data_IF_533222049998
#
_entry.id   IF_533222049998
#
_cell.length_a   1.000
_cell.length_b   1.000
_cell.length_c   1.000
_cell.angle_alpha   90.00
_cell.angle_beta   90.00
_cell.angle_gamma   90.00
#
_symmetry.space_group_name_H-M   'P 1'
#
loop_
_entity.id
_entity.type
_entity.pdbx_description
1 polymer ?
#
# COMPACT_ATOMS: atom_id res chain seq x y z
N UNK A 1 33.40 -18.84 -0.57
CA UNK A 1 31.85 -17.50 -0.39
C UNK A 1 30.88 -18.28 0.78
N UNK A 2 31.39 -17.41 2.05
CA UNK A 2 30.30 -17.91 3.23
C UNK A 2 28.90 -17.65 3.00
N UNK A 3 28.06 -18.09 3.59
CA UNK A 3 26.72 -17.51 3.75
C UNK A 3 26.64 -16.28 4.63
N UNK A 4 27.41 -15.61 5.02
CA UNK A 4 27.94 -14.62 5.91
C UNK A 4 27.70 -13.49 4.70
N UNK A 5 28.40 -13.58 3.74
CA UNK A 5 28.52 -12.44 2.82
C UNK A 5 27.18 -12.17 2.17
N UNK A 6 26.34 -12.37 1.45
CA UNK A 6 24.79 -12.45 1.48
C UNK A 6 24.03 -12.06 2.94
N UNK A 7 24.42 -12.25 3.64
CA UNK A 7 23.31 -12.04 4.67
C UNK A 7 23.74 -10.81 5.01
N UNK A 8 25.44 -10.09 5.03
CA UNK A 8 26.02 -8.74 5.35
C UNK A 8 25.58 -7.70 4.06
N UNK A 9 24.64 -8.45 2.99
CA UNK A 9 23.93 -7.45 2.11
C UNK A 9 22.53 -6.65 2.20
N UNK A 10 21.86 -8.36 2.91
CA UNK A 10 20.62 -7.81 2.95
C UNK A 10 20.61 -7.54 4.59
N UNK A 11 21.22 -7.01 5.15
CA UNK A 11 21.58 -6.16 6.48
C UNK A 11 21.35 -4.98 6.45
N UNK A 12 21.79 -4.15 5.69
CA UNK A 12 21.17 -2.49 5.70
C UNK A 12 20.20 -1.95 5.13
N UNK A 13 19.59 -3.09 3.87
CA UNK A 13 18.07 -2.79 3.26
C UNK A 13 16.93 -3.38 4.36
N UNK A 14 17.32 -4.67 5.55
CA UNK A 14 16.36 -4.53 6.57
C UNK A 14 16.78 -3.57 7.75
N UNK A 15 17.74 -3.00 8.02
CA UNK A 15 17.88 -1.54 9.14
C UNK A 15 16.72 -0.73 8.34
N UNK A 16 17.02 -0.11 7.26
CA UNK A 16 16.19 0.47 6.78
C UNK A 16 14.88 0.66 6.79
N UNK A 17 14.30 -0.34 6.88
CA UNK A 17 13.16 -1.00 6.94
C UNK A 17 12.39 -0.98 7.99
N UNK A 18 13.11 -1.40 9.25
CA UNK A 18 13.22 -1.36 10.53
C UNK A 18 12.92 0.12 10.94
N UNK A 19 13.84 0.91 10.53
CA UNK A 19 13.84 2.45 10.65
C UNK A 19 12.48 3.59 10.21
N UNK A 20 12.41 2.73 8.91
CA UNK A 20 11.20 3.29 8.28
C UNK A 20 9.94 3.19 7.93
N UNK A 21 9.72 1.73 8.44
CA UNK A 21 8.45 1.29 8.59
C UNK A 21 8.42 0.56 9.58
N UNK A 22 8.85 0.12 10.29
CA UNK A 22 8.50 -0.75 11.45
C UNK A 22 8.15 0.73 12.84
N UNK A 23 9.19 1.40 13.04
CA UNK A 23 9.35 2.72 14.22
C UNK A 23 8.04 2.92 13.91
N UNK A 24 7.04 3.97 12.66
CA UNK A 24 6.48 4.81 12.30
C UNK A 24 5.04 3.88 12.66
N UNK A 25 5.19 3.05 12.73
CA UNK A 25 3.89 2.19 13.21
C UNK A 25 3.58 2.35 14.81
N UNK A 26 4.34 2.69 15.28
CA UNK A 26 4.03 3.00 16.88
C UNK A 26 2.82 4.30 16.82
N UNK A 27 2.78 4.97 15.74
CA UNK A 27 1.81 5.81 15.13
C UNK A 27 0.32 4.90 15.03
N UNK A 28 0.18 3.92 15.30
CA UNK A 28 -1.26 3.09 14.51
C UNK A 28 -1.51 2.82 16.04
N UNK A 29 -0.38 2.48 16.72
CA UNK A 29 -0.96 2.09 18.07
C UNK A 29 -1.36 3.32 18.79
N UNK A 30 -0.58 4.65 18.73
CA UNK A 30 -1.06 5.79 19.25
C UNK A 30 -2.75 6.47 18.89
N UNK A 31 -3.12 6.08 17.68
CA UNK A 31 -4.44 6.54 16.83
C UNK A 31 -5.72 5.51 17.86
N UNK A 32 -5.27 4.26 18.41
CA UNK A 32 -6.18 3.36 18.96
C UNK A 32 -5.98 3.75 20.42
N UNK A 33 -5.18 4.80 21.30
CA UNK A 33 -5.21 5.43 22.24
C UNK A 33 -6.22 6.91 22.21
N UNK A 34 -6.70 7.39 23.61
CA UNK A 34 -7.47 8.68 23.76
C UNK A 34 -5.85 9.06 24.00
N UNK A 35 -5.16 10.03 23.01
CA UNK A 35 -4.27 10.72 23.02
C UNK A 35 -4.44 12.01 23.61
N UNK A 36 -5.18 12.51 24.58
CA UNK A 36 -4.70 14.10 25.13
C UNK A 36 -3.54 14.50 25.26
N UNK A 37 -3.10 15.60 24.78
CA UNK A 37 -1.66 15.92 25.35
C UNK A 37 -1.75 16.80 26.37
N UNK A 38 -3.23 16.71 27.21
CA UNK A 38 -3.37 17.65 28.58
C UNK A 38 -4.10 16.29 29.50
N UNK A 39 -4.28 14.74 29.86
CA UNK A 39 -4.71 14.14 30.21
C UNK A 39 -3.87 12.96 30.68
N UNK A 40 -2.55 13.42 30.14
CA UNK A 40 -1.95 11.76 30.03
C UNK A 40 -1.65 10.53 29.61
N UNK A 41 -0.83 9.70 29.43
CA UNK A 41 -0.76 8.75 28.93
C UNK A 41 -1.58 7.47 29.13
N UNK A 42 -2.51 7.58 30.20
CA UNK A 42 -2.82 6.37 30.99
C UNK A 42 -4.09 5.89 31.21
N UNK A 43 -5.22 7.67 30.67
CA UNK A 43 -6.75 7.56 30.90
C UNK A 43 -7.52 6.41 30.25
N UNK A 44 -7.19 5.77 29.20
CA UNK A 44 -8.16 5.03 28.37
C UNK A 44 -8.38 3.63 28.21
N UNK A 45 -8.63 2.62 29.24
CA UNK A 45 -8.19 1.23 29.31
C UNK A 45 -9.52 0.62 28.01
N UNK A 46 -10.61 1.69 27.34
CA UNK A 46 -11.29 1.24 26.41
C UNK A 46 -11.02 2.13 25.25
N UNK A 47 -10.37 2.84 24.79
CA UNK A 47 -9.42 3.94 24.01
C UNK A 47 -10.22 3.11 22.40
N UNK A 48 -9.51 1.73 22.57
CA UNK A 48 -9.76 1.44 20.91
C UNK A 48 -11.70 1.13 20.52
N UNK A 49 -12.65 0.98 21.58
CA UNK A 49 -13.92 0.98 21.24
C UNK A 49 -14.34 2.30 21.01
N UNK A 50 -13.93 3.32 21.70
CA UNK A 50 -14.41 4.88 21.28
C UNK A 50 -14.09 4.99 19.95
N UNK A 51 -13.18 5.00 19.59
CA UNK A 51 -12.20 5.70 18.50
C UNK A 51 -13.25 4.38 17.29
N UNK A 52 -13.14 3.52 17.35
CA UNK A 52 -14.39 2.52 16.34
C UNK A 52 -15.63 3.16 16.43
N UNK A 53 -16.51 3.29 17.38
CA UNK A 53 -17.77 4.27 17.33
C UNK A 53 -17.55 5.04 17.15
N UNK A 54 -16.51 6.22 16.81
CA UNK A 54 -16.31 7.70 16.32
C UNK A 54 -16.12 7.78 14.61
N UNK A 55 -15.36 6.51 14.32
CA UNK A 55 -15.47 6.55 12.81
C UNK A 55 -16.58 5.90 12.01
N UNK A 56 -17.48 4.90 12.95
CA UNK A 56 -18.80 4.01 12.21
C UNK A 56 -20.16 5.64 12.24
N UNK A 57 -19.86 6.31 13.02
CA UNK A 57 -20.39 8.09 13.37
C UNK A 57 -20.15 8.77 12.29
N UNK A 58 -19.14 8.87 11.46
CA UNK A 58 -19.25 9.46 10.53
C UNK A 58 -20.17 9.07 9.07
N UNK A 59 -20.51 10.37 8.67
CA UNK A 59 -21.85 10.48 8.16
C UNK A 59 -21.43 9.42 7.12
N UNK A 60 -20.73 10.24 5.88
CA UNK A 60 -19.84 10.06 4.83
C UNK A 60 -18.86 8.32 5.25
N UNK A 61 -18.55 7.78 6.47
CA UNK A 61 -17.70 6.52 6.44
C UNK A 61 -18.46 5.80 5.45
N UNK A 62 -19.60 4.85 5.40
CA UNK A 62 -20.11 3.86 4.46
C UNK A 62 -20.51 4.86 2.73
N UNK A 63 -20.43 5.86 2.66
CA UNK A 63 -20.11 5.83 1.57
C UNK A 63 -18.61 5.76 0.65
N UNK A 64 -17.72 6.39 1.89
CA UNK A 64 -16.21 6.49 1.40
C UNK A 64 -16.01 4.75 1.24
N UNK A 65 -16.41 3.63 2.19
CA UNK A 65 -15.77 2.41 2.33
C UNK A 65 -16.56 1.90 0.45
N UNK A 66 -17.61 2.27 0.77
CA UNK A 66 -18.25 1.58 -0.36
C UNK A 66 -17.85 2.02 -1.75
N UNK A 67 -17.14 3.20 -2.09
CA UNK A 67 -16.60 4.07 -3.12
C UNK A 67 -15.34 3.10 -2.64
N UNK A 68 -14.30 3.17 -1.86
CA UNK A 68 -13.16 2.01 -2.16
C UNK A 68 -13.66 0.69 -2.52
N UNK A 69 -14.12 0.04 -1.62
CA UNK A 69 -14.74 -1.20 -2.68
C UNK A 69 -14.76 -1.21 -3.94
N UNK A 70 -15.50 -0.78 -4.19
CA UNK A 70 -16.09 -0.78 -6.08
C UNK A 70 -14.85 -0.47 -6.55
N UNK A 71 -14.11 0.65 -6.23
CA UNK A 71 -12.55 1.48 -6.95
C UNK A 71 -11.55 -0.56 -6.77
N UNK A 72 -11.63 -0.72 -5.80
CA UNK A 72 -10.77 -2.11 -5.42
C UNK A 72 -11.42 -2.79 -6.18
N UNK A 73 -12.26 -3.20 -6.51
CA UNK A 73 -13.15 -4.41 -7.44
C UNK A 73 -13.20 -4.24 -9.04
N UNK A 74 -13.04 -2.76 -9.13
CA UNK A 74 -12.39 -2.70 -10.21
C UNK A 74 -11.52 -2.16 -11.02
N UNK A 75 -10.29 -2.28 -10.20
CA UNK A 75 -8.93 -2.36 -10.58
C UNK A 75 -8.42 -3.98 -10.23
N UNK A 76 -8.92 -4.34 -9.55
CA UNK A 76 -9.10 -5.90 -9.62
C UNK A 76 -9.44 -7.24 -10.79
N UNK A 77 -10.78 -6.83 -11.50
CA UNK A 77 -11.71 -7.31 -12.42
C UNK A 77 -10.92 -6.66 -13.90
N UNK A 78 -10.49 -5.62 -13.91
CA UNK A 78 -10.04 -4.78 -15.14
C UNK A 78 -8.65 -4.52 -15.23
N UNK A 79 -8.15 -3.92 -14.10
CA UNK A 79 -6.95 -3.56 -14.16
C UNK A 79 -5.74 -4.47 -13.97
N UNK A 80 -6.48 -5.45 -13.42
CA UNK A 80 -4.90 -6.45 -13.34
C UNK A 80 -5.27 -7.56 -15.19
N UNK A 81 -6.58 -7.81 -15.35
CA UNK A 81 -6.77 -8.54 -16.41
C UNK A 81 -5.89 -7.72 -17.83
N UNK A 82 -6.14 -6.43 -18.19
CA UNK A 82 -5.91 -5.42 -18.63
C UNK A 82 -4.06 -5.53 -19.28
N UNK A 83 -3.50 -5.65 -18.77
CA UNK A 83 -1.98 -5.66 -18.84
C UNK A 83 -2.10 -7.65 -19.38
N UNK A 84 -2.36 -8.07 -18.54
CA UNK A 84 -2.62 -9.26 -19.45
C UNK A 84 -2.82 -9.57 -20.68
N UNK A 85 -3.98 -8.98 -20.99
CA UNK A 85 -4.60 -8.83 -22.43
C UNK A 85 -3.57 -8.44 -23.12
N UNK A 86 -3.41 -7.28 -22.66
CA UNK A 86 -2.03 -6.55 -23.16
C UNK A 86 -0.90 -7.24 -23.96
N UNK A 87 -0.70 -7.78 -22.72
CA UNK A 87 0.63 -8.46 -22.81
C UNK A 87 0.42 -9.84 -24.12
N UNK A 88 -0.74 -10.36 -24.26
CA UNK A 88 -1.09 -11.06 -24.95
C UNK A 88 -1.41 -10.98 -26.16
N UNK A 89 -2.09 -9.55 -26.81
CA UNK A 89 -2.21 -8.90 -27.65
C UNK A 89 -0.90 -8.61 -28.71
N UNK A 90 0.34 -7.41 -27.53
CA UNK A 90 1.28 -7.72 -28.19
C UNK A 90 2.28 -8.90 -28.55
N UNK A 91 2.22 -9.87 -28.16
CA UNK A 91 2.61 -11.34 -28.35
C UNK A 91 2.23 -11.85 -29.84
N UNK A 92 1.01 -11.64 -30.03
CA UNK A 92 0.82 -11.95 -31.25
C UNK A 92 0.90 -11.32 -31.83
N UNK A 93 1.23 -9.34 -32.11
CA UNK A 93 1.71 -8.85 -32.90
C UNK A 93 3.53 -9.46 -33.17
N UNK A 94 3.53 -10.34 -33.90
CA UNK A 94 4.62 -10.52 -34.46
C UNK A 94 5.71 -9.38 -35.41
N UNK A 95 5.13 -8.17 -35.38
CA UNK A 95 5.97 -7.19 -35.91
C UNK A 95 7.08 -6.57 -34.53
N UNK A 96 8.05 -7.08 -34.01
CA UNK A 96 9.32 -6.89 -33.23
C UNK A 96 9.31 -5.01 -33.73
N UNK A 97 8.89 -4.75 -34.85
CA UNK A 97 9.54 -3.62 -35.55
C UNK A 97 8.16 -2.33 -35.10
N UNK A 98 7.26 -2.73 -34.92
CA UNK A 98 6.37 -1.64 -34.38
C UNK A 98 6.50 -1.56 -33.14
N UNK A 99 6.61 -2.36 -32.08
CA UNK A 99 7.05 -2.19 -30.77
C UNK A 99 8.13 -1.42 -30.66
N UNK A 100 9.42 -1.58 -31.44
CA UNK A 100 10.47 -1.21 -31.21
C UNK A 100 10.31 0.42 -31.26
N UNK A 101 9.49 0.85 -32.97
CA UNK A 101 9.26 1.93 -33.40
C UNK A 101 8.44 2.98 -32.09
N UNK A 102 6.97 2.88 -31.45
CA UNK A 102 6.95 3.47 -30.10
C UNK A 102 7.44 3.16 -29.39
N UNK A 103 8.63 2.52 -28.46
CA UNK A 103 9.58 2.52 -27.49
C UNK A 103 10.85 4.05 -28.27
N UNK A 104 10.91 4.00 -29.06
CA UNK A 104 11.62 5.09 -29.97
C UNK A 104 11.37 6.44 -29.85
N UNK A 105 9.88 6.76 -30.10
CA UNK A 105 9.18 7.93 -30.75
C UNK A 105 8.84 8.56 -28.87
N UNK A 106 8.69 7.83 -27.65
CA UNK A 106 8.21 8.19 -26.23
C UNK A 106 9.98 8.70 -25.73
N UNK A 107 11.05 8.37 -26.79
CA UNK A 107 12.40 8.93 -26.10
C UNK A 107 13.01 10.08 -26.83
N UNK A 108 12.11 10.88 -27.72
CA UNK A 108 12.45 12.04 -28.54
C UNK A 108 11.75 12.98 -27.74
#
# INVERSE_FOLDING_TARGET
MGQLDIQLMVLPAMLFIFIFSYIPMDGVLMAFQDFSIFHGFFTSLLGWIQTFHHVFRITEFFNIMRNTMVIALLKFCIGFPAPILLALILNEVRSIFFLLQIFLIKQK
#
